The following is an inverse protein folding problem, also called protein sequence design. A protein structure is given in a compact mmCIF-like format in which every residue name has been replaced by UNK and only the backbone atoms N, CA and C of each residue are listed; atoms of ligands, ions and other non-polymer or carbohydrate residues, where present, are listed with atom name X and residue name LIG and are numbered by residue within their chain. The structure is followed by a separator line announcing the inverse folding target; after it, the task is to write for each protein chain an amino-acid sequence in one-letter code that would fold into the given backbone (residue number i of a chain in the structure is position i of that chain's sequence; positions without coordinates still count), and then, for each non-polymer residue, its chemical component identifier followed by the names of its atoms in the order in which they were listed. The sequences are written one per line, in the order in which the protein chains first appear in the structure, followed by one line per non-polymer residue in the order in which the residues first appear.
data_IF_245115490933
#
_entry.id   IF_245115490933
#
_cell.length_a   1.000
_cell.length_b   1.000
_cell.length_c   1.000
_cell.angle_alpha   90.00
_cell.angle_beta   90.00
_cell.angle_gamma   90.00
#
_symmetry.space_group_name_H-M   'P 1'
#
loop_
_entity.id
_entity.type
_entity.pdbx_description
1 polymer ?
#
# COMPACT_ATOMS: atom_id res chain seq x y z
N UNK A 1 -0.02 -14.21 -13.47
CA UNK A 1 0.68 -14.16 -14.65
C UNK A 1 1.17 -13.25 -14.77
N UNK A 2 2.99 -13.47 -14.95
CA UNK A 2 4.35 -12.72 -14.03
C UNK A 2 3.84 -11.34 -15.39
N UNK A 3 3.89 -10.11 -14.67
CA UNK A 3 3.32 -8.82 -15.42
C UNK A 3 4.91 -8.66 -16.42
N UNK A 4 4.87 -8.70 -17.28
CA UNK A 4 6.00 -8.39 -17.96
C UNK A 4 6.99 -6.55 -18.32
N UNK A 5 6.47 -5.92 -17.38
CA UNK A 5 6.82 -4.93 -16.65
C UNK A 5 8.24 -4.90 -15.86
N UNK A 6 9.61 -4.26 -16.58
CA UNK A 6 10.55 -4.29 -15.50
C UNK A 6 10.36 -4.00 -13.79
N UNK A 7 10.57 -4.48 -12.86
CA UNK A 7 10.66 -4.51 -11.69
C UNK A 7 10.96 -2.88 -11.33
N UNK A 8 11.70 -2.20 -12.01
CA UNK A 8 11.55 -0.98 -11.76
C UNK A 8 10.58 0.18 -12.34
N UNK A 9 9.54 -0.09 -13.19
CA UNK A 9 8.71 0.65 -13.56
C UNK A 9 7.25 0.20 -12.40
N UNK A 10 7.29 -0.74 -12.25
CA UNK A 10 6.38 -1.37 -11.17
C UNK A 10 6.47 -0.94 -9.45
N UNK A 11 8.27 -0.33 -9.22
CA UNK A 11 8.58 0.19 -8.57
C UNK A 11 8.37 2.35 -8.31
N UNK A 12 8.53 2.51 -9.58
CA UNK A 12 7.93 4.09 -9.99
C UNK A 12 6.70 4.41 -9.95
N UNK A 13 5.80 3.06 -10.54
CA UNK A 13 4.24 3.76 -10.14
C UNK A 13 3.92 3.35 -8.61
N UNK A 14 4.34 2.21 -7.91
CA UNK A 14 4.03 2.73 -6.71
C UNK A 14 4.67 3.51 -6.05
N UNK A 15 5.74 4.47 -6.20
CA UNK A 15 6.11 5.24 -5.69
C UNK A 15 5.23 6.53 -6.19
N UNK A 16 4.82 6.49 -7.55
CA UNK A 16 4.14 7.43 -7.88
C UNK A 16 2.56 7.35 -6.98
N UNK A 17 2.34 6.29 -6.97
CA UNK A 17 1.19 6.79 -6.34
C UNK A 17 0.82 7.02 -5.25
N UNK A 18 1.58 6.49 -4.12
CA UNK A 18 1.83 6.86 -2.60
C UNK A 18 2.46 8.44 -2.63
N UNK A 19 2.69 8.71 -3.85
CA UNK A 19 3.32 10.09 -3.77
C UNK A 19 2.19 11.06 -3.81
N UNK A 20 0.95 10.45 -5.00
CA UNK A 20 -0.08 11.32 -5.30
C UNK A 20 -1.19 11.12 -3.97
N UNK A 21 -1.03 9.81 -3.41
CA UNK A 21 -1.88 9.97 -2.26
C UNK A 21 -1.28 11.13 -1.03
N UNK A 22 -0.34 11.19 -0.76
CA UNK A 22 0.72 12.32 -0.44
C UNK A 22 0.08 13.27 -0.32
N UNK A 23 0.02 13.82 -1.60
CA UNK A 23 -0.40 14.94 -1.80
C UNK A 23 -1.41 15.62 -1.93
N UNK A 24 -2.48 14.52 -1.97
CA UNK A 24 -3.75 14.64 -1.74
C UNK A 24 -3.94 14.77 -0.38
N UNK A 25 -3.50 13.82 0.31
CA UNK A 25 -3.81 13.65 2.09
C UNK A 25 -3.01 14.45 3.24
N UNK A 26 -2.23 14.93 2.70
CA UNK A 26 -1.06 15.62 3.63
C UNK A 26 -1.60 17.19 3.58
N UNK A 27 -1.80 17.70 2.61
CA UNK A 27 -2.59 19.27 2.64
C UNK A 27 -3.97 19.41 3.25
N UNK A 28 -4.68 18.56 3.07
CA UNK A 28 -6.02 17.91 3.77
C UNK A 28 -6.08 17.79 5.16
N UNK A 29 -4.90 17.00 5.81
CA UNK A 29 -4.87 16.81 6.92
C UNK A 29 -4.17 18.01 7.90
N UNK A 30 -3.15 18.85 7.26
CA UNK A 30 -2.42 19.78 7.53
C UNK A 30 -3.34 21.30 7.91
N UNK A 31 -3.73 21.18 6.96
CA UNK A 31 -5.00 22.55 6.73
C UNK A 31 -6.16 22.50 8.14
N UNK A 32 -6.32 21.10 7.81
CA UNK A 32 -7.63 21.02 9.30
C UNK A 32 -7.05 21.21 10.32
N UNK A 33 -5.75 20.43 11.24
CA UNK A 33 -5.01 20.64 11.96
C UNK A 33 -4.58 21.85 12.12
N UNK A 34 -4.21 22.11 11.17
CA UNK A 34 -4.03 24.27 11.28
C UNK A 34 -5.23 25.19 11.54
N UNK A 35 -6.23 24.90 11.03
CA UNK A 35 -7.32 25.24 11.39
C UNK A 35 -7.37 25.19 12.86
N UNK A 36 -8.23 23.89 13.78
CA UNK A 36 -8.04 23.69 14.73
C UNK A 36 -7.27 24.18 15.60
N UNK A 37 -5.96 24.17 15.50
CA UNK A 37 -4.97 24.91 16.30
C UNK A 37 -4.52 26.39 16.52
N UNK A 38 -5.51 27.23 15.75
CA UNK A 38 -5.12 28.39 15.43
C UNK A 38 -5.95 28.85 16.32
N UNK A 39 -5.27 30.44 16.66
CA UNK A 39 -6.45 31.37 17.78
C UNK A 39 -7.75 31.92 16.67
N UNK A 40 -8.66 32.60 17.08
CA UNK A 40 -9.76 33.17 16.10
C UNK A 40 -8.82 34.18 15.19
N UNK A 41 -8.88 34.02 14.02
CA UNK A 41 -8.78 35.46 13.10
C UNK A 41 -7.97 34.88 11.93
N UNK A 42 -6.42 34.04 12.31
CA UNK A 42 -5.63 33.69 11.25
C UNK A 42 -5.54 32.48 10.85
N UNK A 43 -7.06 31.33 10.83
CA UNK A 43 -7.24 30.29 10.92
C UNK A 43 -6.96 29.34 9.29
N UNK A 44 -7.02 30.07 8.54
CA UNK A 44 -6.57 30.11 6.33
C UNK A 44 -4.96 30.67 6.45
N UNK A 45 -4.23 31.11 7.29
CA UNK A 45 -3.23 31.55 6.75
C UNK A 45 -2.11 30.50 7.27
N UNK A 46 -2.64 30.58 8.53
CA UNK A 46 -1.74 29.28 9.44
C UNK A 46 -2.02 28.52 8.58
N UNK A 47 -3.14 27.49 8.46
CA UNK A 47 -3.59 26.32 7.79
C UNK A 47 -2.86 26.11 6.46
N UNK A 48 -3.16 27.06 5.30
CA UNK A 48 -1.68 27.33 4.15
C UNK A 48 -0.51 27.38 4.40
N UNK A 49 0.06 27.90 5.46
CA UNK A 49 1.24 27.91 6.30
C UNK A 49 1.44 26.78 6.20
N UNK A 50 1.09 25.86 7.02
CA UNK A 50 1.12 24.70 7.66
C UNK A 50 1.51 23.55 6.35
N UNK A 51 0.53 23.73 5.29
CA UNK A 51 0.61 22.79 4.22
C UNK A 51 1.72 23.26 3.58
N UNK A 52 2.32 24.15 3.30
CA UNK A 52 3.46 24.77 2.52
C UNK A 52 4.64 24.17 2.48
N UNK A 53 4.86 24.16 4.39
CA UNK A 53 5.79 23.40 5.04
C UNK A 53 6.21 21.76 5.25
N UNK A 54 4.68 21.33 5.47
CA UNK A 54 4.63 19.67 5.24
C UNK A 54 4.34 18.81 4.60
N UNK A 55 3.31 19.55 3.25
CA UNK A 55 3.10 19.05 2.43
C UNK A 55 3.87 17.91 1.72
N UNK A 56 5.38 18.67 1.06
CA UNK A 56 6.21 18.12 0.27
C UNK A 56 6.72 17.03 1.02
N UNK A 57 6.81 17.30 2.55
CA UNK A 57 7.46 16.03 3.18
C UNK A 57 6.67 15.09 3.39
N UNK A 58 5.28 15.17 3.52
CA UNK A 58 4.80 14.15 3.83
C UNK A 58 4.45 13.18 2.71
N UNK A 59 4.69 13.85 1.05
CA UNK A 59 4.65 13.46 -0.01
C UNK A 59 5.77 12.61 -0.67
N UNK A 60 7.11 13.27 -0.02
CA UNK A 60 7.48 12.57 0.06
C UNK A 60 8.05 11.38 0.65
N UNK A 61 7.84 11.47 1.78
CA UNK A 61 7.75 10.43 3.05
C UNK A 61 6.77 9.18 2.10
N UNK A 62 5.72 9.28 1.97
CA UNK A 62 4.75 8.58 1.58
C UNK A 62 5.42 7.68 0.10
N UNK A 63 6.26 8.51 -0.70
CA UNK A 63 6.69 8.19 -1.98
C UNK A 63 8.04 6.91 -1.62
N UNK A 64 8.62 7.51 -0.61
CA UNK A 64 9.78 6.48 0.20
C UNK A 64 9.11 5.04 0.82
N UNK A 65 7.94 5.41 1.63
CA UNK A 65 7.50 4.06 2.07
C UNK A 65 7.13 3.06 0.49
N UNK A 66 6.58 3.48 -0.12
CA UNK A 66 6.00 3.03 -1.87
C UNK A 66 6.78 1.95 -2.16
N UNK A 67 8.02 2.70 -2.21
CA UNK A 67 9.23 2.74 -3.13
C UNK A 67 9.54 1.26 -2.52
N UNK A 68 10.01 1.32 -1.12
CA UNK A 68 10.33 0.42 -0.66
C UNK A 68 9.49 -0.99 -0.09
N UNK A 69 8.10 -0.78 -0.03
CA UNK A 69 7.15 -1.98 -0.52
C UNK A 69 7.38 -2.41 -1.53
N UNK A 70 7.61 -1.85 -3.06
CA UNK A 70 7.85 -2.84 -3.91
C UNK A 70 9.14 -3.58 -3.85
N UNK A 71 10.12 -2.70 -3.42
CA UNK A 71 11.28 -3.29 -2.87
C UNK A 71 11.40 -4.61 -2.03
N UNK A 72 10.71 -4.36 -0.89
CA UNK A 72 10.59 -5.73 0.20
C UNK A 72 9.24 -6.91 -0.49
N UNK A 73 8.46 -6.23 -0.96
CA UNK A 73 7.22 -8.00 -1.94
C UNK A 73 8.67 -8.59 -2.83
N UNK A 74 9.08 -7.93 -3.78
CA UNK A 74 10.18 -8.38 -5.02
C UNK A 74 11.23 -9.27 -4.22
N UNK A 75 11.95 -9.20 -2.97
CA UNK A 75 13.07 -9.62 -2.24
C UNK A 75 12.23 -10.70 -1.64
N UNK A 76 11.19 -10.59 -0.86
CA UNK A 76 10.11 -11.73 -0.55
C UNK A 76 10.03 -12.87 -0.93
N UNK A 77 8.92 -12.50 -2.01
CA UNK A 77 8.94 -13.14 -3.45
C UNK A 77 10.07 -13.82 -3.84
N UNK A 78 11.12 -13.38 -3.98
CA UNK A 78 12.44 -13.79 -4.32
C UNK A 78 13.54 -14.98 -3.31
N UNK A 79 13.03 -14.41 -2.25
CA UNK A 79 13.34 -15.41 -1.26
C UNK A 79 12.16 -16.93 -0.91
N UNK A 80 11.17 -16.26 -0.96
CA UNK A 80 10.18 -17.79 -0.50
C UNK A 80 9.22 -18.46 -1.41
N UNK A 81 9.75 -17.69 -3.45
CA UNK A 81 9.28 -18.20 -4.49
C UNK A 81 7.84 -18.25 -4.59
N UNK A 82 6.76 -17.69 -3.79
CA UNK A 82 5.54 -17.62 -3.16
C UNK A 82 4.75 -16.55 -3.04
N UNK A 83 3.82 -16.17 -3.72
CA UNK A 83 3.01 -14.24 -3.30
C UNK A 83 1.84 -15.32 -3.04
N UNK A 84 2.09 -14.83 -1.67
CA UNK A 84 0.79 -14.62 -0.55
C UNK A 84 0.60 -13.46 0.09
N UNK A 85 -0.67 -13.43 0.30
CA UNK A 85 -1.29 -12.78 1.19
C UNK A 85 -0.19 -11.56 2.18
N UNK A 86 0.54 -12.56 2.58
CA UNK A 86 1.58 -12.63 4.11
C UNK A 86 2.67 -12.24 3.14
N UNK A 87 2.66 -12.14 2.47
CA UNK A 87 4.02 -11.12 1.85
C UNK A 87 4.46 -9.75 1.73
N UNK A 88 2.50 -9.14 0.98
CA UNK A 88 2.45 -7.93 1.56
C UNK A 88 2.06 -7.41 2.79
N UNK A 89 1.83 -8.21 3.53
CA UNK A 89 2.02 -7.61 5.11
C UNK A 89 2.97 -7.50 5.94
N UNK A 90 4.10 -8.54 5.57
CA UNK A 90 5.00 -8.29 6.20
C UNK A 90 6.14 -7.45 4.98
N UNK A 91 6.03 -6.70 3.99
CA UNK A 91 6.66 -5.87 3.00
C UNK A 91 6.36 -5.05 3.80
N UNK A 92 5.01 -4.07 3.55
CA UNK A 92 4.54 -2.92 4.51
C UNK A 92 4.84 -3.17 5.93
N UNK A 93 4.83 -4.01 6.76
CA UNK A 93 5.40 -3.72 8.67
C UNK A 93 7.07 -4.01 7.98
N UNK A 94 8.15 -4.02 7.35
CA UNK A 94 9.37 -4.05 7.01
C UNK A 94 9.24 -2.36 6.12
N UNK A 95 8.49 -1.85 5.52
CA UNK A 95 8.82 -0.95 4.83
C UNK A 95 8.29 0.08 6.06
N UNK A 96 8.02 0.13 6.58
CA UNK A 96 7.29 1.20 7.94
C UNK A 96 8.29 0.96 8.85
N UNK A 97 9.17 -0.02 9.33
CA UNK A 97 9.84 -0.03 10.51
C UNK A 97 11.08 0.17 9.93
N UNK A 98 11.62 0.07 9.07
CA UNK A 98 12.53 0.47 8.07
C UNK A 98 12.72 1.83 8.29
N UNK A 99 12.11 2.80 7.96
CA UNK A 99 11.61 3.66 7.61
C UNK A 99 11.65 4.92 8.76
N UNK A 100 11.11 4.30 9.49
CA UNK A 100 11.54 4.87 11.20
C UNK A 100 12.45 4.42 12.22
N UNK A 101 13.24 3.36 11.48
CA UNK A 101 14.38 2.86 12.25
C UNK A 101 15.72 3.91 12.41
N UNK A 102 15.78 5.15 11.49
CA UNK A 102 16.65 6.00 11.90
C UNK A 102 15.80 7.18 13.39
N UNK A 103 14.56 7.04 13.72
CA UNK A 103 14.08 7.32 14.71
C UNK A 103 14.13 6.44 15.80
N UNK A 104 14.36 5.95 15.67
CA UNK A 104 14.79 4.51 17.07
C UNK A 104 14.12 3.43 16.96
N UNK A 105 14.72 2.19 17.79
CA UNK A 105 13.80 0.82 17.84
C UNK A 105 12.90 0.94 18.36
N UNK A 106 12.16 1.79 19.15
CA UNK A 106 10.38 1.70 19.88
C UNK A 106 9.49 2.93 18.54
N UNK A 107 9.96 3.65 18.23
CA UNK A 107 9.13 4.51 17.25
C UNK A 107 9.02 3.38 15.98
N UNK A 108 10.33 2.57 15.43
CA UNK A 108 10.20 1.66 14.28
C UNK A 108 9.33 0.32 14.65
N UNK A 109 8.95 -0.34 16.15
CA UNK A 109 8.34 -1.21 16.52
C UNK A 109 7.44 -1.07 16.11
N UNK A 110 6.65 0.51 16.59
CA UNK A 110 4.97 0.73 16.61
C UNK A 110 4.33 0.68 15.52
N UNK A 111 5.77 1.73 14.07
CA UNK A 111 5.24 1.81 13.10
C UNK A 111 5.08 0.37 12.60
N UNK A 112 5.78 -0.22 12.42
CA UNK A 112 5.50 -1.80 11.62
C UNK A 112 4.60 -2.37 12.31
N UNK A 113 4.26 -2.37 13.43
CA UNK A 113 3.21 -2.92 14.02
C UNK A 113 1.84 -2.21 13.54
N UNK A 114 1.94 -1.22 13.42
CA UNK A 114 0.37 -0.28 12.83
C UNK A 114 0.16 -0.58 11.52
N UNK A 115 1.67 -0.55 10.61
CA UNK A 115 1.47 -0.69 9.32
C UNK A 115 1.08 -2.26 8.82
N UNK A 116 1.37 -3.41 9.17
CA UNK A 116 1.44 -4.72 9.51
C UNK A 116 -0.30 -5.04 9.83
N UNK A 117 -0.75 -4.53 11.12
CA UNK A 117 -2.07 -4.70 11.23
C UNK A 117 -3.07 -4.40 10.43
N UNK A 118 -2.93 -2.88 10.03
CA UNK A 118 -3.82 -2.43 9.10
C UNK A 118 -3.75 -3.16 7.63
N UNK A 119 -2.83 -3.64 7.26
CA UNK A 119 -2.49 -4.67 5.81
C UNK A 119 -3.21 -5.72 6.33
N UNK A 120 -3.26 -6.60 7.43
CA UNK A 120 -3.08 -7.72 7.44
C UNK A 120 -5.08 -7.73 7.73
N UNK A 121 -5.70 -6.74 8.53
CA UNK A 121 -7.04 -6.21 8.32
C UNK A 121 -7.39 -6.13 6.66
N UNK A 122 -6.74 -5.32 5.89
CA UNK A 122 -7.36 -4.71 4.74
C UNK A 122 -7.22 -6.51 3.34
N UNK A 123 -6.48 -7.14 3.80
CA UNK A 123 -6.22 -8.46 2.78
C UNK A 123 -6.98 -9.28 3.45
N UNK A 124 -7.22 -9.44 4.72
CA UNK A 124 -8.12 -10.52 5.06
C UNK A 124 -9.72 -10.22 5.06
N UNK A 125 -10.20 -8.29 5.06
CA UNK A 125 -11.42 -8.13 3.91
C UNK A 125 -11.52 -8.20 2.43
N UNK A 126 -10.74 -8.00 1.88
CA UNK A 126 -10.37 -8.79 0.30
C UNK A 126 -10.37 -10.05 0.36
N UNK A 127 -10.28 -11.24 1.30
CA UNK A 127 -10.20 -12.49 1.14
C UNK A 127 -11.88 -12.92 1.22
N UNK A 128 -12.58 -11.98 2.76
CA UNK A 128 -13.65 -12.42 2.61
C UNK A 128 -14.62 -11.71 1.80
N UNK A 129 -14.18 -11.09 1.31
CA UNK A 129 -15.35 -10.22 -0.04
C UNK A 129 -15.06 -11.24 -1.22
N UNK A 130 -13.93 -11.65 -1.79
CA UNK A 130 -13.47 -12.59 -3.22
C UNK A 130 -14.52 -13.77 -2.82
N UNK A 131 -14.33 -14.32 -1.24
CA UNK A 131 -15.09 -15.37 -0.76
C UNK A 131 -16.72 -15.44 -0.65
N UNK A 132 -17.17 -14.42 -0.60
CA UNK A 132 -18.86 -13.66 -0.41
C UNK A 132 -19.43 -13.91 -1.96
N UNK A 133 -18.33 -13.47 -2.80
CA UNK A 133 -18.63 -12.39 -4.46
C UNK A 133 -18.44 -13.97 -5.32
N UNK A 134 -17.76 -14.88 -5.41
CA UNK A 134 -17.30 -16.02 -5.54
C UNK A 134 -17.83 -17.14 -5.05
N UNK A 135 -18.74 -17.82 -5.39
CA UNK A 135 -18.88 -19.61 -5.43
C UNK A 135 -17.80 -19.20 -6.69
N UNK A 136 -16.66 -20.49 -6.10
CA UNK A 136 -15.68 -21.31 -6.85
C UNK A 136 -15.67 -20.97 -7.99
N UNK A 137 -14.83 -20.66 -9.47
CA UNK A 137 -15.15 -20.77 -10.72
C UNK A 137 -15.45 -22.50 -11.03
N UNK A 138 -16.15 -23.27 -10.93
CA UNK A 138 -16.51 -24.23 -10.85
C UNK A 138 -15.19 -24.86 -11.73
N UNK A 139 -14.93 -26.16 -11.28
CA UNK A 139 -13.67 -26.89 -12.07
C UNK A 139 -14.54 -28.07 -13.05
N UNK A 140 -15.93 -28.41 -12.34
CA UNK A 140 -16.57 -29.05 -13.34
C UNK A 140 -16.78 -28.08 -14.53
N UNK A 141 -17.16 -26.85 -14.87
CA UNK A 141 -17.53 -26.30 -16.12
C UNK A 141 -16.67 -26.26 -17.24
N UNK A 142 -15.06 -25.86 -16.99
CA UNK A 142 -13.53 -25.91 -17.65
C UNK A 142 -13.49 -27.37 -18.06
N UNK A 143 -13.72 -28.68 -17.64
CA UNK A 143 -13.73 -30.14 -17.85
C UNK A 143 -14.66 -30.34 -18.80
N UNK A 144 -16.11 -29.51 -18.53
CA UNK A 144 -17.36 -29.94 -19.57
C UNK A 144 -17.12 -29.32 -20.88
N UNK A 145 -16.43 -28.24 -21.10
CA UNK A 145 -16.04 -27.42 -22.21
C UNK A 145 -14.54 -28.08 -22.58
N UNK A 146 -13.76 -28.36 -22.07
CA UNK A 146 -12.50 -29.19 -22.97
C UNK A 146 -13.01 -30.50 -23.60
N UNK A 147 -14.20 -31.22 -23.07
CA UNK A 147 -14.27 -32.53 -23.34
C UNK A 147 -15.61 -32.02 -24.75
N UNK A 148 -16.43 -31.22 -24.86
CA UNK A 148 -17.03 -30.75 -26.03
C UNK A 148 -16.38 -30.18 -26.77
N UNK A 149 -14.93 -29.81 -26.67
CA UNK A 149 -14.09 -29.16 -27.69
C UNK A 149 -12.95 -29.44 -28.41
N UNK A 150 -13.13 -31.07 -27.50
CA UNK A 150 -11.97 -32.20 -27.85
C UNK A 150 -12.21 -33.38 -29.04
N UNK A 151 -14.10 -33.61 -29.38
CA UNK A 151 -14.13 -34.38 -30.33
C UNK A 151 -15.00 -33.59 -31.25
N UNK A 152 -14.19 -33.50 -32.63
CA UNK A 152 -14.75 -33.28 -33.65
C UNK A 152 -13.40 -33.14 -34.49
N UNK A 153 -13.30 -34.66 -35.02
CA UNK A 153 -12.65 -35.24 -36.52
C UNK A 153 -13.20 -34.31 -37.70
#
# INVERSE_FOLDING_TARGET
MVHDEPWFDHLLDQTGEFFRVGIVGGPAFYTLKGMYNSPKGECLIRGLQAVRVNAPRCAGHCAVWGGLTSVFESSLIHVRKKDDPWTSVLSNAAAAGLLELCRGLGPASRSALIFGSGMAIFQGYLIVKNRVQSPQPDFEELDKKQKRGGIKT
#
